data_IF_473314045855
#
_entry.id   IF_473314045855
#
_cell.length_a   1.000
_cell.length_b   1.000
_cell.length_c   1.000
_cell.angle_alpha   90.00
_cell.angle_beta   90.00
_cell.angle_gamma   90.00
#
_symmetry.space_group_name_H-M   'P 1'
#
loop_
_entity.id
_entity.type
_entity.pdbx_description
1 polymer ?
#
# COMPACT_ATOMS: atom_id res chain seq x y z
N UNK A 1 29.24 -57.47 -65.96
CA UNK A 1 29.34 -56.00 -65.31
C UNK A 1 28.62 -56.33 -63.95
N UNK A 2 29.62 -56.19 -62.79
CA UNK A 2 29.31 -55.93 -61.68
C UNK A 2 28.55 -54.64 -61.53
N UNK A 3 27.33 -54.89 -60.90
CA UNK A 3 26.47 -53.68 -60.54
C UNK A 3 27.12 -53.54 -58.78
N UNK A 4 27.38 -51.90 -58.98
CA UNK A 4 28.38 -51.21 -57.78
C UNK A 4 27.18 -50.94 -56.85
N UNK A 5 27.17 -51.55 -55.76
CA UNK A 5 26.30 -51.35 -54.07
C UNK A 5 26.43 -50.09 -54.14
N UNK A 6 25.31 -49.08 -53.84
CA UNK A 6 25.51 -47.90 -53.38
C UNK A 6 25.39 -47.64 -52.30
N UNK A 7 26.71 -47.73 -51.19
CA UNK A 7 26.64 -47.82 -49.56
C UNK A 7 25.55 -46.50 -49.31
N UNK A 8 24.74 -46.49 -48.37
CA UNK A 8 23.53 -45.66 -48.26
C UNK A 8 24.57 -45.07 -46.83
N UNK A 9 24.74 -43.64 -47.06
CA UNK A 9 24.83 -42.70 -46.28
C UNK A 9 24.57 -43.19 -44.50
N UNK A 10 25.72 -43.42 -43.55
CA UNK A 10 25.34 -43.58 -42.11
C UNK A 10 24.47 -43.16 -42.03
N UNK A 11 23.57 -43.37 -41.03
CA UNK A 11 22.37 -42.33 -40.32
C UNK A 11 23.12 -41.77 -39.26
N UNK A 12 22.46 -40.64 -38.50
CA UNK A 12 22.86 -39.97 -37.46
C UNK A 12 23.54 -40.36 -36.35
N UNK A 13 24.34 -40.13 -35.86
CA UNK A 13 24.98 -40.99 -34.37
C UNK A 13 23.88 -41.20 -33.59
N UNK A 14 23.85 -42.50 -33.15
CA UNK A 14 22.82 -42.82 -31.85
C UNK A 14 22.92 -41.61 -30.68
N UNK A 15 24.14 -40.86 -30.07
CA UNK A 15 24.36 -39.84 -29.06
C UNK A 15 23.45 -38.34 -29.72
N UNK A 16 23.25 -38.55 -30.66
CA UNK A 16 22.76 -37.08 -31.37
C UNK A 16 21.46 -37.22 -31.27
N UNK A 17 20.45 -38.04 -31.62
CA UNK A 17 19.36 -38.75 -31.33
C UNK A 17 18.79 -38.39 -29.96
N UNK A 18 19.52 -39.07 -28.94
CA UNK A 18 19.22 -38.39 -27.43
C UNK A 18 19.71 -37.34 -27.09
N UNK A 19 20.65 -36.47 -27.56
CA UNK A 19 20.53 -34.99 -26.94
C UNK A 19 19.55 -34.26 -27.81
N UNK A 20 19.08 -34.71 -29.41
CA UNK A 20 18.50 -33.65 -30.08
C UNK A 20 16.83 -34.05 -29.25
N UNK A 21 16.44 -34.94 -28.54
CA UNK A 21 15.46 -35.44 -27.59
C UNK A 21 15.58 -34.57 -26.35
N UNK A 22 16.66 -34.17 -26.19
CA UNK A 22 17.06 -33.76 -24.67
C UNK A 22 16.66 -32.06 -24.13
N UNK A 23 17.50 -31.78 -25.91
CA UNK A 23 17.08 -30.03 -26.17
C UNK A 23 15.30 -29.98 -26.65
N UNK A 24 15.15 -30.80 -27.30
CA UNK A 24 13.50 -30.34 -27.47
C UNK A 24 12.67 -30.43 -26.61
N UNK A 25 12.71 -31.58 -25.01
CA UNK A 25 12.29 -31.17 -24.13
C UNK A 25 12.60 -30.29 -23.06
N UNK A 26 13.88 -29.64 -23.51
CA UNK A 26 14.20 -28.61 -22.48
C UNK A 26 13.63 -27.21 -23.06
N UNK A 27 12.96 -27.25 -24.49
CA UNK A 27 12.53 -25.88 -25.31
C UNK A 27 11.04 -26.16 -25.15
N UNK A 28 10.54 -27.42 -25.11
CA UNK A 28 8.70 -27.56 -24.93
C UNK A 28 8.81 -27.25 -22.94
N UNK A 29 9.93 -27.23 -22.59
CA UNK A 29 9.92 -26.88 -20.76
C UNK A 29 9.47 -25.28 -20.99
N UNK A 30 10.67 -24.65 -21.96
CA UNK A 30 10.55 -23.33 -21.44
C UNK A 30 9.87 -23.04 -22.70
N UNK A 31 8.95 -23.12 -23.22
CA UNK A 31 7.85 -22.62 -24.18
C UNK A 31 6.72 -22.68 -22.64
N UNK A 32 6.79 -23.62 -22.13
CA UNK A 32 5.46 -23.89 -21.36
C UNK A 32 5.77 -22.94 -20.42
N UNK A 33 6.86 -22.63 -19.21
CA UNK A 33 6.94 -21.60 -18.37
C UNK A 33 6.39 -20.24 -19.33
N UNK A 34 7.49 -20.24 -19.92
CA UNK A 34 6.62 -18.58 -20.89
C UNK A 34 5.24 -18.76 -21.34
N UNK A 35 4.35 -19.53 -21.43
CA UNK A 35 3.24 -19.64 -21.49
C UNK A 35 2.57 -19.17 -20.17
N UNK A 36 3.06 -20.04 -19.21
CA UNK A 36 2.60 -19.58 -17.97
C UNK A 36 2.05 -18.50 -17.22
N UNK A 37 3.79 -17.75 -17.95
CA UNK A 37 4.64 -16.24 -16.88
C UNK A 37 3.74 -15.04 -17.36
N UNK A 38 2.65 -15.57 -18.00
CA UNK A 38 1.50 -14.31 -18.26
C UNK A 38 0.08 -14.06 -18.55
N UNK A 39 0.05 -15.31 -17.44
CA UNK A 39 -1.40 -15.16 -16.42
C UNK A 39 -2.14 -14.39 -16.07
N UNK A 40 -2.80 -13.97 -16.99
CA UNK A 40 -3.89 -13.21 -16.92
C UNK A 40 -4.27 -13.49 -15.67
N UNK A 41 -4.63 -12.42 -14.16
CA UNK A 41 -5.60 -13.39 -13.13
C UNK A 41 -6.69 -13.33 -13.13
N UNK A 42 -7.54 -12.43 -14.03
CA UNK A 42 -8.49 -12.64 -14.35
C UNK A 42 -9.02 -13.72 -15.26
N UNK A 43 -8.45 -14.71 -15.85
CA UNK A 43 -8.50 -15.82 -16.99
C UNK A 43 -8.08 -16.81 -15.64
N UNK A 44 -7.31 -16.97 -15.25
CA UNK A 44 -7.00 -17.49 -13.65
C UNK A 44 -8.09 -17.94 -12.93
N UNK A 45 -8.98 -16.79 -12.24
CA UNK A 45 -10.01 -16.48 -11.59
C UNK A 45 -11.14 -17.45 -12.41
N UNK A 46 -11.42 -16.99 -13.65
CA UNK A 46 -12.76 -17.46 -14.38
C UNK A 46 -12.48 -19.17 -14.84
N UNK A 47 -11.20 -19.27 -14.84
CA UNK A 47 -10.98 -21.39 -14.89
C UNK A 47 -11.13 -21.81 -13.70
N UNK A 48 -10.81 -21.51 -12.41
CA UNK A 48 -11.13 -21.36 -11.01
C UNK A 48 -12.43 -21.74 -11.03
N UNK A 49 -13.25 -20.00 -11.13
CA UNK A 49 -14.81 -20.71 -11.31
C UNK A 49 -15.38 -21.62 -12.11
N UNK A 50 -14.84 -21.75 -13.29
CA UNK A 50 -15.53 -22.69 -13.85
C UNK A 50 -15.63 -23.96 -13.93
N UNK A 51 -14.31 -24.08 -13.37
CA UNK A 51 -14.06 -25.83 -12.56
C UNK A 51 -14.88 -26.11 -11.36
N UNK A 52 -15.05 -24.88 -10.41
CA UNK A 52 -16.00 -24.99 -9.09
C UNK A 52 -17.85 -25.59 -9.66
N UNK A 53 -17.93 -25.03 -10.55
CA UNK A 53 -18.98 -25.00 -11.16
C UNK A 53 -19.40 -26.55 -11.75
N UNK A 54 -18.36 -26.98 -12.87
CA UNK A 54 -18.58 -27.79 -13.54
C UNK A 54 -18.44 -29.37 -12.08
N UNK A 55 -17.50 -29.20 -11.00
CA UNK A 55 -17.65 -30.24 -10.49
C UNK A 55 -18.64 -29.89 -8.93
N UNK A 56 -20.00 -28.85 -9.12
CA UNK A 56 -21.08 -29.23 -8.78
C UNK A 56 -20.70 -28.38 -6.99
N UNK A 57 -20.36 -27.60 -6.86
CA UNK A 57 -19.76 -26.98 -6.09
C UNK A 57 -20.47 -25.96 -5.88
N UNK A 58 -22.02 -25.48 -6.34
CA UNK A 58 -22.87 -24.22 -6.35
C UNK A 58 -23.15 -24.38 -4.87
N UNK A 59 -22.54 -23.84 -4.03
CA UNK A 59 -23.22 -23.01 -2.69
C UNK A 59 -24.52 -22.32 -3.19
N UNK A 60 -25.38 -23.05 -4.01
CA UNK A 60 -26.73 -22.11 -4.17
C UNK A 60 -27.68 -23.23 -2.65
N UNK A 61 -27.23 -22.44 -1.91
CA UNK A 61 -28.46 -22.58 -0.23
C UNK A 61 -29.34 -22.69 -0.90
N UNK A 62 -30.91 -23.38 -1.12
CA UNK A 62 -32.21 -23.65 -1.72
C UNK A 62 -32.41 -22.55 -0.30
N UNK A 63 -33.20 -21.43 -0.76
CA UNK A 63 -33.64 -20.84 0.06
C UNK A 63 -34.35 -20.89 1.38
N UNK A 64 -33.78 -21.66 2.20
CA UNK A 64 -34.74 -21.24 3.33
C UNK A 64 -35.12 -19.93 4.07
N UNK A 65 -36.80 -20.09 4.31
CA UNK A 65 -37.42 -18.91 4.34
C UNK A 65 -37.59 -18.40 5.80
N UNK A 66 -35.80 -18.39 6.43
CA UNK A 66 -35.55 -17.97 7.30
C UNK A 66 -34.20 -16.98 6.51
N UNK A 67 -34.27 -15.96 6.36
CA UNK A 67 -33.00 -15.11 6.40
C UNK A 67 -32.86 -14.10 7.10
N UNK A 68 -32.02 -14.49 8.03
CA UNK A 68 -31.58 -13.68 8.57
C UNK A 68 -30.79 -12.74 7.87
N UNK A 69 -30.17 -11.63 8.28
CA UNK A 69 -29.92 -10.50 7.34
C UNK A 69 -28.20 -10.89 6.85
N UNK A 70 -27.58 -12.02 6.22
CA UNK A 70 -26.26 -12.08 6.04
C UNK A 70 -25.77 -10.89 5.41
N UNK A 71 -24.61 -10.35 6.57
CA UNK A 71 -23.85 -8.95 6.26
C UNK A 71 -23.98 -9.23 4.33
N UNK A 72 -24.03 -8.03 3.95
CA UNK A 72 -24.08 -7.63 2.50
C UNK A 72 -23.09 -8.31 2.06
N UNK A 73 -22.63 -9.26 0.85
CA UNK A 73 -21.76 -10.01 0.48
C UNK A 73 -21.18 -8.61 0.14
N UNK A 74 -19.96 -8.68 0.50
CA UNK A 74 -18.57 -8.09 0.15
C UNK A 74 -19.00 -7.61 -1.20
N UNK A 75 -19.24 -6.50 -1.90
CA UNK A 75 -19.38 -5.79 -3.13
C UNK A 75 -18.43 -6.16 -3.68
N UNK A 76 -19.07 -6.87 -5.00
CA UNK A 76 -18.03 -7.36 -6.44
C UNK A 76 -17.30 -6.38 -6.97
N UNK A 77 -16.07 -5.83 -6.40
CA UNK A 77 -15.41 -4.74 -6.74
C UNK A 77 -14.61 -5.37 -7.98
N UNK A 78 -15.13 -4.77 -8.60
CA UNK A 78 -13.95 -4.94 -9.96
C UNK A 78 -13.08 -4.26 -9.75
N UNK A 79 -12.00 -5.08 -9.31
CA UNK A 79 -11.06 -4.96 -9.20
C UNK A 79 -10.32 -4.31 -10.76
N UNK A 80 -10.40 -3.44 -10.78
CA UNK A 80 -9.77 -2.20 -11.84
C UNK A 80 -8.27 -2.39 -10.88
N UNK A 81 -7.53 -2.46 -11.61
CA UNK A 81 -6.39 -2.81 -11.26
C UNK A 81 -5.95 -0.98 -10.82
N UNK A 82 -5.32 -0.60 -9.94
CA UNK A 82 -5.49 1.22 -9.52
C UNK A 82 -4.26 1.08 -10.97
N UNK A 83 -4.48 2.02 -11.85
CA UNK A 83 -3.05 2.51 -12.96
C UNK A 83 -2.37 2.21 -11.70
N UNK A 84 -0.84 1.95 -11.76
CA UNK A 84 0.26 2.16 -11.06
C UNK A 84 0.92 3.61 -11.11
N UNK A 85 0.59 4.25 -12.52
CA UNK A 85 0.38 5.58 -13.06
C UNK A 85 0.26 6.59 -12.40
N UNK A 86 -1.18 6.57 -11.72
CA UNK A 86 -1.59 7.59 -10.69
C UNK A 86 -0.53 7.78 -9.43
N UNK A 87 -0.33 6.98 -9.02
CA UNK A 87 0.34 6.94 -7.18
C UNK A 87 1.73 7.30 -7.55
N UNK A 88 2.06 7.33 -8.76
CA UNK A 88 3.29 7.45 -9.45
C UNK A 88 3.82 9.11 -9.80
N UNK A 89 2.50 9.48 -10.36
CA UNK A 89 2.09 10.78 -10.81
C UNK A 89 2.00 11.21 -10.06
N UNK A 90 1.20 11.61 -8.62
CA UNK A 90 1.11 12.03 -7.28
C UNK A 90 2.62 11.77 -6.84
N UNK A 91 3.22 11.18 -6.23
CA UNK A 91 4.52 10.99 -5.92
C UNK A 91 5.65 11.73 -6.48
N UNK A 92 5.34 11.59 -7.40
CA UNK A 92 6.54 12.95 -8.45
C UNK A 92 6.10 14.25 -7.95
N UNK A 93 4.88 14.85 -8.67
CA UNK A 93 4.07 16.03 -7.88
C UNK A 93 4.58 16.35 -6.45
N UNK A 94 4.06 15.48 -5.95
CA UNK A 94 4.54 16.27 -4.17
C UNK A 94 5.85 16.41 -4.30
N UNK A 95 7.07 14.84 -4.60
CA UNK A 95 8.51 15.24 -4.49
C UNK A 95 8.71 16.95 -5.19
N UNK A 96 8.69 17.14 -6.41
CA UNK A 96 9.09 18.76 -7.02
C UNK A 96 8.45 19.70 -5.99
N UNK A 97 6.60 19.35 -5.67
CA UNK A 97 6.45 20.59 -4.75
C UNK A 97 7.13 21.17 -3.64
N UNK A 98 7.88 19.83 -2.78
CA UNK A 98 8.39 19.99 -1.53
C UNK A 98 9.53 20.46 -1.80
N UNK A 99 10.53 20.06 -3.15
CA UNK A 99 11.54 20.32 -3.17
C UNK A 99 11.68 22.41 -3.79
N UNK A 100 10.64 22.16 -4.61
CA UNK A 100 10.10 23.81 -5.33
C UNK A 100 9.74 24.68 -3.94
N UNK A 101 9.26 24.03 -2.49
CA UNK A 101 8.65 24.94 -1.28
C UNK A 101 9.91 24.87 -0.21
N UNK A 102 10.76 24.53 -0.37
CA UNK A 102 12.42 24.57 0.12
C UNK A 102 11.84 23.85 1.74
N UNK A 103 11.64 22.66 1.45
CA UNK A 103 10.96 21.79 3.00
C UNK A 103 11.70 20.61 2.88
N UNK A 104 12.99 20.03 2.06
CA UNK A 104 13.45 18.86 1.03
C UNK A 104 14.18 18.53 2.74
N UNK A 105 14.90 19.69 3.46
CA UNK A 105 15.63 19.14 4.54
C UNK A 105 15.09 18.79 6.49
N UNK A 106 13.51 19.13 5.75
CA UNK A 106 12.88 18.51 7.08
C UNK A 106 11.52 17.54 6.91
N UNK A 107 11.55 17.42 5.94
CA UNK A 107 10.03 16.19 5.06
C UNK A 107 10.85 15.40 4.34
N UNK A 108 10.66 13.57 4.46
CA UNK A 108 11.23 12.52 4.09
C UNK A 108 10.39 12.26 3.02
N UNK A 109 10.43 12.02 1.39
CA UNK A 109 8.55 11.64 1.02
C UNK A 109 9.48 10.63 0.35
N UNK A 110 8.72 9.07 0.94
CA UNK A 110 8.67 7.91 1.08
C UNK A 110 7.63 7.35 -0.13
N UNK A 111 7.78 6.21 -0.74
CA UNK A 111 6.76 5.60 -0.88
C UNK A 111 6.73 4.39 -0.65
N UNK A 112 5.33 4.24 0.55
CA UNK A 112 5.53 2.61 1.29
C UNK A 112 4.93 1.66 0.68
N UNK A 113 3.82 1.59 -0.32
CA UNK A 113 3.10 0.81 -1.38
C UNK A 113 2.77 1.01 -2.61
N UNK A 114 2.40 0.50 -3.26
CA UNK A 114 1.81 0.40 -4.40
C UNK A 114 0.56 2.25 -4.63
N UNK A 115 0.23 2.38 -3.39
CA UNK A 115 -1.27 3.35 -3.42
C UNK A 115 -0.86 4.18 -1.87
N UNK A 116 0.08 4.34 -1.55
CA UNK A 116 0.40 4.97 -0.39
C UNK A 116 1.90 5.30 -0.51
N UNK A 117 1.90 6.87 -0.29
CA UNK A 117 2.94 7.89 -0.13
C UNK A 117 2.94 8.14 1.73
N UNK A 118 4.19 8.06 2.00
CA UNK A 118 4.72 8.54 3.54
C UNK A 118 5.56 10.38 3.22
N UNK A 119 4.62 11.00 3.86
CA UNK A 119 5.72 12.84 4.53
C UNK A 119 5.94 12.22 5.35
N UNK A 120 7.69 12.13 5.97
CA UNK A 120 8.22 11.31 7.53
C UNK A 120 8.62 12.84 7.74
N UNK A 121 8.19 13.35 8.57
CA UNK A 121 8.92 14.44 9.77
C UNK A 121 9.07 13.85 10.99
N UNK A 122 10.45 14.36 11.57
CA UNK A 122 11.32 14.42 12.75
C UNK A 122 10.66 14.74 13.54
N UNK A 123 10.40 13.85 15.03
CA UNK A 123 9.44 15.21 15.99
C UNK A 123 10.11 15.84 16.72
N UNK A 124 11.50 16.59 16.57
CA UNK A 124 11.88 17.51 16.75
C UNK A 124 12.14 18.79 16.33
N UNK A 125 11.23 18.72 15.20
CA UNK A 125 11.04 19.67 14.13
C UNK A 125 9.53 20.07 15.02
N UNK A 126 8.37 19.06 15.33
CA UNK A 126 7.54 19.45 15.35
C UNK A 126 6.86 19.74 17.14
N UNK A 127 7.77 18.89 17.78
CA UNK A 127 7.17 19.06 19.09
C UNK A 127 8.74 19.05 20.21
N UNK A 128 8.36 19.88 21.43
CA UNK A 128 9.60 19.60 22.10
C UNK A 128 9.75 17.99 22.96
N UNK A 129 11.03 17.85 23.44
CA UNK A 129 11.07 16.16 23.85
C UNK A 129 10.30 16.21 24.88
N UNK A 130 9.54 14.72 24.68
CA UNK A 130 8.41 14.13 25.73
C UNK A 130 7.30 15.02 25.96
N UNK A 131 6.84 16.48 25.05
CA UNK A 131 5.79 17.09 24.27
C UNK A 131 4.87 16.80 23.66
N UNK A 132 3.75 16.84 23.77
CA UNK A 132 2.66 16.52 22.62
C UNK A 132 2.51 18.01 21.88
N UNK A 133 2.33 19.21 21.87
CA UNK A 133 2.04 20.79 22.06
C UNK A 133 3.12 21.04 20.85
N UNK A 134 2.28 21.10 19.84
CA UNK A 134 3.43 21.68 18.76
C UNK A 134 4.00 22.90 18.90
N UNK A 135 5.08 22.99 18.29
CA UNK A 135 5.82 24.13 18.38
C UNK A 135 5.26 25.18 17.10
N UNK A 136 5.53 26.57 17.85
CA UNK A 136 5.14 27.30 16.94
C UNK A 136 6.29 27.62 15.71
N UNK A 137 7.13 26.91 15.61
CA UNK A 137 8.28 27.47 14.08
C UNK A 137 7.73 26.33 13.28
N UNK A 138 6.98 25.04 13.48
CA UNK A 138 5.99 24.24 12.70
C UNK A 138 5.16 24.90 12.41
N UNK A 139 4.56 25.41 12.26
CA UNK A 139 3.39 25.91 11.58
C UNK A 139 3.88 26.33 10.46
N UNK A 140 4.71 26.71 9.95
CA UNK A 140 4.88 27.12 8.32
C UNK A 140 4.80 26.06 7.83
N UNK A 141 5.23 25.18 8.38
CA UNK A 141 5.68 23.76 7.52
C UNK A 141 4.53 23.16 7.38
N UNK A 142 3.63 22.68 8.39
CA UNK A 142 2.62 22.01 8.29
C UNK A 142 1.24 23.09 7.48
N UNK A 143 1.71 23.85 7.38
CA UNK A 143 0.58 24.68 6.24
C UNK A 143 1.39 24.28 5.26
N UNK A 144 2.48 24.33 4.52
CA UNK A 144 2.68 24.48 3.28
C UNK A 144 2.54 22.35 3.14
N UNK A 145 3.04 21.60 3.50
CA UNK A 145 2.32 20.54 3.83
C UNK A 145 1.11 20.36 3.60
N UNK A 146 -0.14 21.31 4.05
CA UNK A 146 -1.31 20.82 3.96
C UNK A 146 -1.72 21.50 2.72
N UNK A 147 -1.15 22.71 1.69
CA UNK A 147 -1.64 22.95 0.77
C UNK A 147 -0.96 22.55 -0.43
N UNK A 148 0.15 21.42 -0.45
CA UNK A 148 0.52 20.48 -1.34
C UNK A 148 -0.40 19.53 -1.05
N UNK A 149 -0.99 19.20 -0.04
CA UNK A 149 -1.75 17.67 -0.15
C UNK A 149 -3.46 18.26 -0.48
N UNK A 150 -3.73 19.29 0.47
CA UNK A 150 -4.86 19.71 -0.20
C UNK A 150 -6.02 19.59 -1.17
N UNK A 151 -5.34 19.64 -2.65
CA UNK A 151 -5.96 19.61 -3.51
C UNK A 151 -5.75 18.44 -4.32
N UNK A 152 -5.51 17.59 -3.86
CA UNK A 152 -5.12 16.02 -4.00
C UNK A 152 -5.83 15.13 -4.13
N UNK A 153 -6.48 14.33 -4.18
CA UNK A 153 -7.63 13.36 -4.11
C UNK A 153 -7.27 11.83 -3.21
N UNK A 154 -6.74 12.62 -1.95
CA UNK A 154 -6.58 11.79 -0.94
C UNK A 154 -6.49 12.32 0.21
N UNK A 155 -6.90 10.92 1.14
CA UNK A 155 -6.87 10.87 2.68
C UNK A 155 -5.56 10.87 3.63
N UNK A 156 -5.35 11.27 4.34
CA UNK A 156 -4.50 11.45 5.31
C UNK A 156 -4.63 10.99 6.43
N UNK A 157 -3.53 9.84 7.16
CA UNK A 157 -3.30 9.26 7.99
C UNK A 157 -2.07 9.73 8.98
N UNK A 158 -2.17 10.60 10.12
CA UNK A 158 -1.15 10.93 10.83
C UNK A 158 -0.95 10.17 11.58
N UNK A 159 0.42 9.24 11.82
CA UNK A 159 0.95 8.27 12.36
C UNK A 159 2.02 8.80 13.15
N UNK A 160 1.76 8.67 14.63
CA UNK A 160 2.63 9.20 15.38
C UNK A 160 3.85 7.66 16.22
N UNK A 161 4.82 7.66 15.94
CA UNK A 161 5.48 6.90 16.43
C UNK A 161 7.05 7.50 17.38
N UNK A 162 7.37 6.80 18.74
CA UNK A 162 8.75 6.91 19.50
C UNK A 162 9.18 6.36 19.51
N UNK A 163 10.29 6.40 20.02
CA UNK A 163 11.37 5.49 20.63
C UNK A 163 11.07 4.35 21.15
N UNK A 164 12.37 3.36 21.88
CA UNK A 164 12.11 2.71 22.72
C UNK A 164 12.59 3.21 24.39
N UNK A 165 12.78 4.20 24.38
CA UNK A 165 12.50 5.31 25.74
C UNK A 165 11.52 5.50 26.27
N UNK A 166 11.14 5.07 27.90
CA UNK A 166 9.69 4.95 28.29
C UNK A 166 10.10 7.27 28.80
N UNK A 167 8.66 7.45 28.61
CA UNK A 167 8.48 9.13 28.62
C UNK A 167 8.60 9.51 30.14
N UNK A 168 9.30 9.94 30.17
CA UNK A 168 9.86 10.47 32.12
C UNK A 168 8.43 10.99 32.57
N UNK A 169 7.12 10.77 31.91
CA UNK A 169 5.92 11.39 32.89
C UNK A 169 5.55 9.65 33.36
N UNK A 170 4.83 10.03 34.74
CA UNK A 170 4.39 8.82 35.43
C UNK A 170 2.90 8.50 35.15
N UNK A 171 2.21 9.04 34.00
CA UNK A 171 0.98 9.04 33.66
C UNK A 171 1.16 9.01 32.03
N UNK A 172 2.08 9.05 31.35
CA UNK A 172 2.09 8.94 30.12
C UNK A 172 2.97 7.67 29.72
N UNK A 173 2.42 6.48 28.60
CA UNK A 173 3.18 5.63 27.92
C UNK A 173 3.35 5.88 26.46
N UNK A 174 4.27 5.85 26.15
CA UNK A 174 4.95 6.09 24.48
C UNK A 174 3.92 6.10 23.36
N UNK A 175 2.39 4.96 23.61
CA UNK A 175 1.27 5.07 22.93
C UNK A 175 0.89 6.20 23.45
N UNK A 176 0.33 7.04 24.58
CA UNK A 176 -0.63 7.72 25.03
C UNK A 176 0.34 8.93 24.40
N UNK A 177 1.50 9.61 24.22
CA UNK A 177 2.42 10.26 23.64
C UNK A 177 2.33 10.02 22.12
N UNK A 178 2.35 8.81 21.51
CA UNK A 178 2.43 8.98 20.03
C UNK A 178 1.13 9.23 19.67
N UNK A 179 0.04 9.39 20.04
CA UNK A 179 -1.57 9.11 19.69
C UNK A 179 -1.39 11.27 20.04
N UNK A 180 -1.32 10.93 21.50
CA UNK A 180 -1.34 12.95 21.43
C UNK A 180 -0.54 13.69 20.34
N UNK A 181 0.96 13.49 19.88
CA UNK A 181 1.63 14.32 18.83
C UNK A 181 0.43 13.90 17.56
N UNK A 182 -0.26 13.07 17.47
CA UNK A 182 -0.98 12.46 16.28
C UNK A 182 -1.90 13.58 15.76
N UNK A 183 -2.85 13.51 17.27
CA UNK A 183 -3.80 14.14 17.71
C UNK A 183 -3.71 15.82 17.53
N UNK A 184 -2.73 16.15 18.12
CA UNK A 184 -2.21 17.68 18.18
C UNK A 184 -2.21 18.09 16.70
N UNK A 185 -1.40 17.30 15.57
CA UNK A 185 -1.35 17.87 14.36
C UNK A 185 -3.01 17.92 13.35
N UNK A 186 -3.30 16.53 13.76
CA UNK A 186 -4.97 16.73 12.92
C UNK A 186 -5.81 17.81 13.79
N UNK A 187 -5.78 18.10 15.05
CA UNK A 187 -6.41 19.30 15.45
C UNK A 187 -6.02 21.08 14.97
N UNK A 188 -4.72 21.04 14.34
CA UNK A 188 -4.01 21.61 13.99
C UNK A 188 -4.61 22.17 12.84
N UNK A 189 -4.70 21.25 12.09
CA UNK A 189 -5.20 21.16 10.21
C UNK A 189 -6.69 21.58 10.44
N UNK A 190 -7.94 20.95 11.20
CA UNK A 190 -8.94 21.14 11.56
C UNK A 190 -9.03 22.71 11.92
N UNK A 191 -8.73 23.25 13.38
CA UNK A 191 -8.73 24.53 13.64
C UNK A 191 -8.12 25.70 12.18
N UNK A 192 -7.26 24.95 11.63
CA UNK A 192 -6.58 25.88 10.89
C UNK A 192 -7.86 25.96 9.46
N UNK A 193 -8.92 25.24 9.12
CA UNK A 193 -9.56 24.54 7.91
C UNK A 193 -8.48 24.22 6.92
N UNK A 194 -7.12 23.88 7.32
CA UNK A 194 -6.26 23.59 6.10
C UNK A 194 -6.85 22.40 5.54
N UNK A 195 -7.21 21.45 6.35
CA UNK A 195 -7.68 20.15 5.37
C UNK A 195 -8.83 19.81 6.11
N UNK A 196 -10.06 18.88 5.35
CA UNK A 196 -11.08 18.18 5.79
C UNK A 196 -11.04 17.49 6.83
N UNK A 197 -11.92 17.18 8.04
CA UNK A 197 -11.57 16.36 8.87
C UNK A 197 -11.62 14.97 8.41
N UNK A 198 -12.52 14.65 7.80
CA UNK A 198 -13.65 13.43 6.88
C UNK A 198 -12.36 13.10 5.71
N UNK A 199 -11.22 13.79 5.75
CA UNK A 199 -9.91 13.12 4.81
C UNK A 199 -8.77 12.77 5.29
N UNK A 200 -9.20 12.98 7.08
CA UNK A 200 -8.12 12.70 8.35
C UNK A 200 -8.33 11.62 9.04
N UNK A 201 -7.23 11.07 9.56
CA UNK A 201 -7.23 10.04 10.99
C UNK A 201 -6.14 10.14 11.75
N UNK A 202 -6.23 10.25 13.09
CA UNK A 202 -4.93 10.08 13.86
C UNK A 202 -4.58 8.88 14.45
N UNK A 203 -3.41 8.12 14.47
CA UNK A 203 -3.09 6.76 15.06
C UNK A 203 -1.49 7.06 15.79
N UNK A 204 -1.69 6.54 17.02
CA UNK A 204 -0.14 6.11 17.94
C UNK A 204 0.41 5.05 17.57
N UNK A 205 1.34 5.04 17.08
CA UNK A 205 1.84 3.36 17.52
C UNK A 205 3.10 2.99 18.71
N UNK A 206 3.30 4.15 19.34
CA UNK A 206 4.12 4.22 20.28
C UNK A 206 5.84 3.59 19.58
N UNK A 207 6.15 3.06 20.15
CA UNK A 207 7.61 2.42 19.82
C UNK A 207 7.42 0.84 19.09
N UNK A 208 6.30 0.50 18.69
CA UNK A 208 6.07 -0.96 17.98
C UNK A 208 6.62 -0.83 16.59
N UNK A 209 6.76 0.61 16.17
CA UNK A 209 7.15 0.30 14.82
C UNK A 209 8.64 1.28 14.28
N UNK A 210 9.26 0.82 14.52
CA UNK A 210 11.10 0.97 14.66
C UNK A 210 11.22 1.13 12.87
N UNK A 211 11.85 2.30 12.30
CA UNK A 211 12.21 2.29 11.14
C UNK A 211 13.73 1.81 10.56
N UNK A 212 14.40 2.03 12.05
CA UNK A 212 15.89 1.53 12.34
C UNK A 212 15.75 0.83 14.12
N UNK A 213 16.78 -0.26 14.09
CA UNK A 213 17.06 -0.55 15.41
C UNK A 213 17.25 0.72 16.37
N UNK A 214 16.82 0.24 18.00
CA UNK A 214 17.06 1.75 18.49
C UNK A 214 18.31 1.61 19.31
N UNK A 215 19.68 1.41 18.91
CA UNK A 215 21.00 0.88 19.26
C UNK A 215 21.77 2.10 19.48
N UNK A 216 21.30 3.18 19.02
CA UNK A 216 22.29 4.66 18.92
C UNK A 216 20.96 5.88 19.29
N UNK A 217 21.39 7.06 19.59
CA UNK A 217 20.73 8.14 19.83
C UNK A 217 20.33 8.68 18.68
N UNK A 218 21.24 8.08 17.43
CA UNK A 218 20.38 9.20 16.34
C UNK A 218 19.81 8.38 15.52
N UNK A 219 19.86 6.91 15.63
CA UNK A 219 18.68 6.07 15.12
C UNK A 219 17.78 6.18 16.30
N UNK A 220 17.25 6.02 17.61
CA UNK A 220 16.36 6.48 18.06
C UNK A 220 15.43 7.86 17.86
N UNK A 221 16.48 8.65 17.60
CA UNK A 221 15.95 9.92 16.82
C UNK A 221 15.53 9.83 15.38
N UNK A 222 16.21 9.22 14.79
CA UNK A 222 15.32 8.64 13.44
C UNK A 222 13.79 7.68 13.87
N UNK A 223 13.72 7.13 14.95
CA UNK A 223 12.17 6.76 15.27
C UNK A 223 11.45 7.49 15.78
N UNK A 224 11.92 8.20 16.65
CA UNK A 224 11.09 9.64 16.81
C UNK A 224 10.44 10.14 15.62
N UNK A 225 8.92 9.91 15.36
CA UNK A 225 8.76 10.52 13.98
C UNK A 225 7.55 10.80 14.40
N UNK A 226 6.65 11.87 13.07
CA UNK A 226 5.26 11.62 12.49
C UNK A 226 5.37 11.40 10.76
N UNK A 227 4.85 10.44 10.86
CA UNK A 227 4.30 9.61 9.25
C UNK A 227 2.92 10.63 8.92
N UNK A 228 3.12 11.17 7.60
CA UNK A 228 1.52 11.51 7.07
C UNK A 228 1.70 11.12 5.59
N UNK A 229 0.42 9.43 5.81
CA UNK A 229 0.65 8.56 5.54
C UNK A 229 -1.15 8.73 4.61
N UNK A 230 -0.41 9.19 2.80
CA UNK A 230 -1.22 9.93 2.16
C UNK A 230 -2.08 8.77 0.97
N UNK A 231 -3.34 8.56 1.52
CA UNK A 231 -3.54 7.13 0.57
C UNK A 231 -5.01 8.03 -0.72
N UNK A 232 -4.91 7.38 -1.62
CA UNK A 232 -5.80 8.02 -3.10
C UNK A 232 -7.32 7.49 -2.30
N UNK A 233 -7.43 8.56 -2.61
CA UNK A 233 -9.57 8.33 -1.83
C UNK A 233 -10.20 7.86 -3.15
N UNK A 234 -9.98 6.69 -3.50
CA UNK A 234 -11.06 5.77 -3.88
C UNK A 234 -12.23 5.27 -3.28
N UNK A 235 -13.02 6.35 -3.09
CA UNK A 235 -14.53 5.82 -2.45
C UNK A 235 -14.90 4.75 -3.61
N UNK A 236 -15.29 3.14 -3.14
CA UNK A 236 -15.92 2.39 -4.03
C UNK A 236 -16.92 2.82 -4.73
N UNK A 237 -16.78 2.90 -5.79
CA UNK A 237 -17.50 3.43 -7.00
C UNK A 237 -19.33 3.01 -6.92
N UNK A 238 -20.07 3.06 -5.63
CA UNK A 238 -21.62 2.78 -5.19
C UNK A 238 -22.24 3.58 -3.78
N UNK A 239 -21.44 4.18 -3.75
CA UNK A 239 -21.89 4.96 -2.58
C UNK A 239 -22.71 6.37 -2.37
N UNK A 240 -23.34 6.44 -3.88
CA UNK A 240 -24.06 7.87 -4.41
C UNK A 240 -25.29 7.13 -3.97
N UNK A 241 -26.09 7.76 -2.81
CA UNK A 241 -27.61 7.80 -2.98
C UNK A 241 -27.76 6.82 -1.54
N UNK A 242 -27.61 7.29 -1.01
CA UNK A 242 -28.25 6.79 0.33
C UNK A 242 -28.95 8.27 0.97
N UNK A 243 -30.13 8.72 1.11
CA UNK A 243 -30.47 9.83 1.74
C UNK A 243 -30.83 9.50 3.19
N UNK A 244 -29.77 10.34 3.58
CA UNK A 244 -30.29 10.13 5.32
C UNK A 244 -31.70 9.37 6.03
N UNK A 245 -32.01 8.50 6.41
CA UNK A 245 -33.11 8.15 7.37
C UNK A 245 -32.28 8.45 9.00
N UNK A 246 -32.76 10.01 9.35
CA UNK A 246 -32.46 9.92 10.37
C UNK A 246 -33.12 8.78 11.47
N UNK A 247 -32.15 7.93 12.38
CA UNK A 247 -33.37 7.03 13.13
C UNK A 247 -33.46 7.65 14.53
N UNK A 248 -34.74 7.74 15.04
CA UNK A 248 -35.26 8.82 16.14
C UNK A 248 -35.09 7.77 17.50
N UNK A 249 -34.63 8.69 18.83
CA UNK A 249 -33.64 8.22 19.30
C UNK A 249 -35.29 7.43 20.62
#
# INVERSE_FOLDING_TARGET
MAKKEQDCPAGAPLWMVTFSDLVTLLLTFFVLLLSMASMDPVKFIQAKTSIKDAFGWRTTAAPTKFSLPILPAPPKGKFSPIPQETAIKYYKRIKTDIEMTKIDDEVDVLKRDHDSIVLRINDSVLFDPGKATLNPSSYPLLRKIADIVRPLPMTMRIEGHTDDQPVKSRTMSNWDLSVARAVAVMRFYNRGKLFSIDRMSAVGYGDTRPVVPNTSEENRAKNRRVDFVLRSNRLPAGAGGGQGRAVPF
#
